data_IF_145813626926
#
_entry.id   IF_145813626926
#
_cell.length_a   1.000
_cell.length_b   1.000
_cell.length_c   1.000
_cell.angle_alpha   90.00
_cell.angle_beta   90.00
_cell.angle_gamma   90.00
#
_symmetry.space_group_name_H-M   'P 1'
#
loop_
_entity.id
_entity.type
_entity.pdbx_description
1 polymer ?
#
# COMPACT_ATOMS: atom_id res chain seq x y z
N UNK A 1 -65.28 -4.08 8.87
CA UNK A 1 -64.09 -4.21 9.05
C UNK A 1 -63.14 -5.09 8.40
N UNK A 2 -62.87 -3.60 7.43
CA UNK A 2 -61.76 -4.45 6.67
C UNK A 2 -60.38 -3.48 6.15
N UNK A 3 -60.08 -2.17 7.26
CA UNK A 3 -59.53 -1.67 7.04
C UNK A 3 -57.78 -1.61 7.86
N UNK A 4 -57.42 -2.63 8.74
CA UNK A 4 -56.68 -2.79 9.66
C UNK A 4 -55.07 -3.72 9.18
N UNK A 5 -55.05 -3.87 7.92
CA UNK A 5 -54.00 -5.39 7.58
C UNK A 5 -53.22 -4.54 6.41
N UNK A 6 -52.88 -3.49 6.26
CA UNK A 6 -52.20 -2.71 5.29
C UNK A 6 -50.60 -1.93 5.93
N UNK A 7 -50.70 -1.49 7.66
CA UNK A 7 -49.47 -0.94 8.27
C UNK A 7 -48.51 -1.53 8.36
N UNK A 8 -48.71 -3.03 8.18
CA UNK A 8 -47.39 -3.95 9.06
C UNK A 8 -46.05 -4.16 7.83
N UNK A 9 -46.24 -3.79 6.59
CA UNK A 9 -45.66 -4.17 5.46
C UNK A 9 -44.48 -3.66 5.05
N UNK A 10 -44.38 -2.04 5.69
CA UNK A 10 -43.68 -1.00 5.43
C UNK A 10 -42.45 -0.87 6.54
N UNK A 11 -42.40 -1.22 7.47
CA UNK A 11 -41.65 -1.14 9.18
C UNK A 11 -40.54 -2.42 8.89
N UNK A 12 -40.34 -3.53 8.09
CA UNK A 12 -39.72 -4.62 8.30
C UNK A 12 -38.30 -4.31 6.83
N UNK A 13 -38.74 -3.04 6.17
CA UNK A 13 -37.46 -2.62 5.47
C UNK A 13 -36.92 -1.76 5.82
N UNK A 14 -36.41 -1.32 6.96
CA UNK A 14 -35.42 -0.46 7.83
C UNK A 14 -35.01 -1.04 8.67
N UNK A 15 -34.17 -2.51 8.48
CA UNK A 15 -33.28 -3.07 9.02
C UNK A 15 -31.95 -3.86 8.54
N UNK A 16 -31.65 -3.65 7.57
CA UNK A 16 -30.50 -3.63 6.50
C UNK A 16 -30.19 -2.53 6.12
N UNK A 17 -28.50 -2.78 7.65
CA UNK A 17 -27.50 -1.61 7.46
C UNK A 17 -26.90 -1.30 5.72
N UNK A 18 -26.72 -0.14 5.63
CA UNK A 18 -26.52 0.22 4.62
C UNK A 18 -24.93 -0.23 4.95
N UNK A 19 -24.29 -1.20 3.44
CA UNK A 19 -23.39 -1.80 2.89
C UNK A 19 -22.34 -1.22 2.70
N UNK A 20 -20.96 -0.86 2.82
CA UNK A 20 -20.20 -0.65 2.68
C UNK A 20 -18.82 -1.43 2.44
N UNK A 21 -18.52 -1.76 0.94
CA UNK A 21 -17.49 -2.53 0.61
C UNK A 21 -15.78 -1.77 0.51
N UNK A 22 -15.19 -1.83 1.53
CA UNK A 22 -13.46 -1.64 1.18
C UNK A 22 -12.96 -2.44 0.68
N UNK A 23 -11.93 -1.93 -0.08
CA UNK A 23 -10.83 -3.00 -0.55
C UNK A 23 -9.73 -2.13 0.41
N UNK A 24 -8.80 -3.63 0.92
CA UNK A 24 -7.79 -3.48 1.14
C UNK A 24 -6.40 -4.48 0.94
N UNK A 25 -5.38 -4.03 1.52
CA UNK A 25 -4.28 -4.91 1.57
C UNK A 25 -4.32 -5.61 2.81
N UNK A 26 -3.82 -7.59 2.86
CA UNK A 26 -4.24 -8.09 4.34
C UNK A 26 -3.35 -7.66 5.36
N UNK A 27 -2.16 -6.77 5.86
CA UNK A 27 -1.43 -6.75 7.25
C UNK A 27 -1.36 -5.48 6.90
N UNK A 28 -1.09 -4.18 7.49
CA UNK A 28 -2.26 -4.09 9.12
C UNK A 28 -3.99 -4.08 8.37
N UNK A 29 -3.97 -3.22 7.12
CA UNK A 29 -5.09 -2.64 7.08
C UNK A 29 -6.50 -3.83 6.92
N UNK A 30 -6.92 -4.89 6.40
CA UNK A 30 -7.45 -5.66 6.39
C UNK A 30 -7.80 -6.20 8.03
N UNK A 31 -6.77 -6.57 9.07
CA UNK A 31 -7.13 -6.25 10.26
C UNK A 31 -7.56 -5.53 10.72
N UNK A 32 -6.90 -3.97 10.82
CA UNK A 32 -7.53 -2.48 11.57
C UNK A 32 -9.20 -3.10 11.01
N UNK A 33 -9.04 -3.04 9.72
CA UNK A 33 -11.22 -2.98 9.48
C UNK A 33 -11.71 -3.99 9.88
N UNK A 34 -11.07 -5.08 10.10
CA UNK A 34 -12.09 -6.60 10.96
C UNK A 34 -11.90 -6.33 12.81
N UNK A 35 -11.29 -5.07 12.84
CA UNK A 35 -11.20 -4.66 14.55
C UNK A 35 -12.46 -3.76 14.74
N UNK A 36 -12.60 -2.88 13.40
CA UNK A 36 -13.76 -1.30 13.38
C UNK A 36 -15.09 -2.56 12.63
N UNK A 37 -15.25 -3.89 12.64
CA UNK A 37 -16.49 -4.05 11.66
C UNK A 37 -17.36 -3.95 13.00
N UNK A 38 -17.74 -4.64 13.97
CA UNK A 38 -18.18 -4.73 15.08
C UNK A 38 -18.82 -3.01 15.35
N UNK A 39 -18.00 -2.69 15.77
CA UNK A 39 -18.45 -0.55 16.24
C UNK A 39 -19.07 -0.29 14.89
N UNK A 40 -19.20 -0.75 13.37
CA UNK A 40 -19.71 -0.62 12.65
C UNK A 40 -20.93 -0.89 12.49
N UNK A 41 -20.77 -2.06 12.91
CA UNK A 41 -22.52 -2.83 12.30
C UNK A 41 -23.24 -2.53 13.75
N UNK A 42 -23.06 -2.44 15.03
CA UNK A 42 -23.69 -1.36 15.92
C UNK A 42 -24.07 -0.23 15.76
N UNK A 43 -23.48 0.74 14.60
CA UNK A 43 -24.02 1.69 14.19
C UNK A 43 -25.45 1.46 12.70
N UNK A 44 -24.98 0.49 12.24
CA UNK A 44 -26.27 -0.09 11.60
C UNK A 44 -25.69 -0.07 10.12
N UNK A 45 -24.18 -0.28 9.69
CA UNK A 45 -23.62 -0.46 8.83
C UNK A 45 -23.17 -1.95 8.59
N UNK A 46 -23.19 -2.57 7.25
CA UNK A 46 -22.65 -4.05 7.10
C UNK A 46 -21.46 -3.57 6.85
N UNK A 47 -20.14 -4.00 7.00
CA UNK A 47 -19.01 -3.81 6.51
C UNK A 47 -18.49 -5.18 5.49
N UNK A 48 -18.34 -5.17 4.42
CA UNK A 48 -17.59 -5.90 3.49
C UNK A 48 -16.02 -5.77 2.91
N UNK A 49 -14.93 -6.80 3.74
CA UNK A 49 -13.81 -6.61 3.09
C UNK A 49 -13.14 -7.47 1.99
N UNK A 50 -12.87 -6.24 1.11
CA UNK A 50 -12.50 -7.26 0.06
C UNK A 50 -10.71 -7.04 -0.21
N UNK A 51 -10.17 -8.19 0.09
CA UNK A 51 -8.83 -8.22 0.39
C UNK A 51 -7.57 -8.62 -1.08
N UNK A 52 -6.49 -7.31 -1.05
CA UNK A 52 -5.75 -7.54 -2.54
C UNK A 52 -4.25 -7.46 -1.97
N UNK A 53 -4.15 -8.18 -2.73
CA UNK A 53 -2.17 -8.78 -2.79
C UNK A 53 -1.34 -7.59 -3.45
N UNK A 54 -1.75 -6.45 -3.67
CA UNK A 54 -1.43 -5.79 -4.20
C UNK A 54 -2.24 -3.98 -4.39
N UNK A 55 -0.86 -3.16 -4.94
CA UNK A 55 -1.32 -1.74 -4.75
C UNK A 55 -2.34 -1.18 -5.63
N UNK A 56 -2.68 -1.89 -7.48
CA UNK A 56 -2.87 -1.58 -8.13
C UNK A 56 -4.24 -1.96 -8.25
N UNK A 57 -5.22 -3.23 -8.10
CA UNK A 57 -6.53 -3.42 -8.22
C UNK A 57 -7.05 -3.32 -6.92
N UNK A 58 -6.76 -2.23 -5.79
CA UNK A 58 -7.39 -1.62 -5.31
C UNK A 58 -8.19 -0.12 -5.59
N UNK A 59 -7.17 0.16 -6.45
CA UNK A 59 -7.27 1.54 -7.12
C UNK A 59 -8.24 1.28 -8.51
N UNK A 60 -8.15 0.31 -9.01
CA UNK A 60 -8.77 0.05 -10.41
C UNK A 60 -10.54 -0.22 -9.76
N UNK A 61 -10.41 -1.02 -8.60
CA UNK A 61 -11.90 -1.63 -8.48
C UNK A 61 -12.59 -0.23 -7.60
N UNK A 62 -11.79 0.53 -7.36
CA UNK A 62 -12.72 1.61 -6.55
C UNK A 62 -12.91 2.62 -7.70
N UNK A 63 -12.36 2.90 -9.01
CA UNK A 63 -12.36 3.67 -10.23
C UNK A 63 -13.74 3.05 -10.83
N UNK A 64 -13.75 1.82 -10.59
CA UNK A 64 -14.65 1.56 -11.27
C UNK A 64 -16.39 0.87 -10.45
N UNK A 65 -16.10 1.90 -9.54
CA UNK A 65 -17.14 1.42 -8.99
C UNK A 65 -17.26 -0.14 -7.98
N UNK A 66 -16.44 -0.98 -7.95
CA UNK A 66 -16.69 -2.43 -7.79
C UNK A 66 -16.33 -2.14 -5.93
N UNK A 67 -16.01 -0.82 -5.47
CA UNK A 67 -15.57 -0.94 -4.09
C UNK A 67 -16.13 1.02 -3.72
N UNK A 68 -16.46 1.05 -2.39
CA UNK A 68 -16.92 1.93 -1.73
C UNK A 68 -16.05 3.41 -1.65
N UNK A 69 -14.76 2.29 -1.06
CA UNK A 69 -13.67 2.93 -0.13
C UNK A 69 -12.66 2.03 -0.90
N UNK A 70 -11.35 2.38 -0.65
CA UNK A 70 -10.04 1.40 -0.21
C UNK A 70 -9.04 1.77 1.20
N UNK A 71 -8.37 1.04 1.69
CA UNK A 71 -7.34 1.59 2.53
C UNK A 71 -6.15 0.76 2.89
N UNK A 72 -5.10 0.86 2.18
CA UNK A 72 -4.10 0.42 1.87
C UNK A 72 -2.76 1.51 1.26
N UNK A 73 -2.94 3.01 1.14
CA UNK A 73 -2.23 3.74 0.62
C UNK A 73 -1.67 4.74 1.34
N UNK A 74 -0.19 5.62 0.76
CA UNK A 74 -0.53 6.93 1.19
C UNK A 74 -0.82 7.38 -0.03
N UNK A 75 -0.40 9.17 0.65
CA UNK A 75 -0.95 10.31 -0.82
C UNK A 75 0.23 10.01 -2.07
N UNK A 76 0.93 10.50 -1.62
CA UNK A 76 1.62 10.11 -3.05
C UNK A 76 1.53 9.41 -3.99
N UNK A 77 1.47 7.85 -3.49
CA UNK A 77 0.97 6.94 -3.91
C UNK A 77 -0.41 7.25 -5.09
N UNK A 78 -0.89 7.83 -4.60
CA UNK A 78 -2.66 7.67 -4.84
C UNK A 78 -2.64 8.90 -5.87
N UNK A 79 -1.72 9.79 -5.69
CA UNK A 79 -1.96 11.21 -6.91
C UNK A 79 -1.35 10.44 -7.82
N UNK A 80 0.07 9.97 -7.97
CA UNK A 80 0.78 9.29 -8.54
C UNK A 80 -0.35 8.41 -9.75
N UNK A 81 -1.00 7.25 -9.27
CA UNK A 81 -1.76 6.49 -9.57
C UNK A 81 -2.75 7.20 -10.56
N UNK A 82 -3.74 7.82 -10.03
CA UNK A 82 -4.64 9.06 -10.72
C UNK A 82 -4.13 10.05 -11.99
N UNK A 83 -2.82 9.98 -11.83
CA UNK A 83 -1.94 10.70 -12.79
C UNK A 83 -1.74 9.64 -14.06
N UNK A 84 -0.89 8.73 -13.85
CA UNK A 84 -1.22 7.64 -14.71
C UNK A 84 -1.79 7.39 -15.71
N UNK A 85 -3.55 7.25 -14.71
CA UNK A 85 -4.48 6.13 -14.50
C UNK A 85 -5.27 7.18 -15.44
N UNK A 86 -5.46 8.29 -15.30
CA UNK A 86 -6.33 9.08 -15.82
C UNK A 86 -7.60 9.20 -15.00
N UNK A 87 -7.88 8.52 -13.29
CA UNK A 87 -8.51 8.31 -12.49
C UNK A 87 -8.48 10.24 -11.46
N UNK A 88 -9.45 9.87 -10.42
CA UNK A 88 -10.42 11.04 -9.91
C UNK A 88 -10.45 10.59 -7.85
N UNK A 89 -9.73 9.76 -7.72
CA UNK A 89 -9.93 9.34 -6.32
C UNK A 89 -9.11 9.94 -5.32
N UNK A 90 -9.85 10.26 -4.51
CA UNK A 90 -9.57 11.12 -3.40
C UNK A 90 -9.14 10.68 -1.77
N UNK A 91 -7.83 11.54 -1.42
CA UNK A 91 -7.96 11.08 0.14
C UNK A 91 -9.17 10.91 1.02
N UNK A 92 -9.55 10.36 1.68
CA UNK A 92 -10.29 10.53 3.05
C UNK A 92 -9.82 10.81 3.56
N UNK A 93 -9.21 10.46 4.84
CA UNK A 93 -7.89 10.74 5.71
C UNK A 93 -6.85 9.26 6.09
N UNK A 94 -5.90 10.14 7.12
CA UNK A 94 -4.97 9.25 7.56
C UNK A 94 -5.21 8.44 8.30
N UNK A 95 -4.86 7.69 8.60
CA UNK A 95 -5.35 6.38 9.74
C UNK A 95 -3.94 5.65 10.38
N UNK A 96 -2.75 5.91 10.02
CA UNK A 96 -1.85 5.35 10.70
C UNK A 96 -0.24 5.67 9.67
N UNK A 97 0.60 5.74 10.08
CA UNK A 97 2.16 5.61 9.39
C UNK A 97 2.66 4.08 9.34
N UNK A 98 3.17 3.99 8.28
CA UNK A 98 3.69 3.17 7.79
C UNK A 98 5.44 3.30 7.51
N UNK A 99 6.76 2.52 8.25
CA UNK A 99 7.64 3.17 8.24
C UNK A 99 8.04 1.93 6.69
N UNK A 100 9.54 2.42 5.87
CA UNK A 100 10.01 1.31 4.87
C UNK A 100 10.97 0.88 5.97
N UNK A 101 11.34 -0.41 5.44
CA UNK A 101 12.55 -1.00 6.34
C UNK A 101 13.55 -1.42 5.37
N UNK A 102 14.98 -1.94 5.67
CA UNK A 102 15.62 -2.67 5.31
C UNK A 102 15.99 -3.84 5.59
N UNK A 103 15.72 -5.10 4.72
CA UNK A 103 15.81 -6.36 5.56
C UNK A 103 16.81 -6.72 4.72
N UNK A 104 16.97 -8.09 5.07
CA UNK A 104 18.30 -9.14 4.94
C UNK A 104 18.36 -10.18 5.62
N UNK A 105 18.60 -11.93 4.73
CA UNK A 105 18.63 -12.79 5.37
C UNK A 105 20.51 -12.94 5.07
N UNK A 106 20.90 -12.35 4.72
CA UNK A 106 22.84 -12.53 4.41
C UNK A 106 23.29 -12.10 5.03
N UNK A 107 23.76 -10.24 5.58
CA UNK A 107 23.75 -9.66 6.39
C UNK A 107 23.64 -8.80 7.45
N UNK A 108 24.12 -8.57 8.29
CA UNK A 108 23.53 -7.89 9.88
C UNK A 108 23.42 -6.47 9.98
N UNK A 109 24.60 -6.00 9.27
CA UNK A 109 24.73 -4.66 9.08
C UNK A 109 24.84 -3.75 7.48
N UNK A 110 24.20 -2.50 7.13
CA UNK A 110 24.99 -2.24 5.91
C UNK A 110 26.22 -1.94 5.93
N UNK A 111 27.32 -2.12 6.78
CA UNK A 111 28.75 -2.51 6.65
C UNK A 111 28.98 -3.69 5.81
N UNK A 112 28.29 -4.56 6.62
CA UNK A 112 28.41 -5.81 5.43
C UNK A 112 28.46 -6.26 3.96
N UNK A 113 27.68 -5.11 3.58
CA UNK A 113 27.77 -4.97 1.88
C UNK A 113 29.03 -5.25 1.34
N UNK A 114 29.25 -5.64 0.24
CA UNK A 114 30.09 -6.00 -0.54
C UNK A 114 29.86 -4.89 -1.89
N UNK A 115 31.17 -4.87 -2.63
CA UNK A 115 31.19 -4.14 -3.73
C UNK A 115 30.30 -5.44 -4.86
N UNK A 116 28.95 -4.54 -5.34
CA UNK A 116 28.27 -5.34 -6.85
C UNK A 116 27.36 -6.03 -6.20
N UNK A 117 27.07 -5.91 -4.92
CA UNK A 117 26.04 -6.69 -3.77
C UNK A 117 24.24 -6.46 -4.48
N UNK A 118 23.66 -7.44 -4.87
CA UNK A 118 22.03 -6.76 -5.32
C UNK A 118 21.28 -6.28 -4.31
N UNK A 119 20.71 -5.16 -4.44
CA UNK A 119 19.68 -4.80 -3.83
C UNK A 119 18.25 -4.57 -4.29
N UNK A 120 17.13 -5.01 -3.81
CA UNK A 120 15.78 -5.23 -4.51
C UNK A 120 15.16 -3.97 -3.81
N UNK A 121 14.53 -3.46 -4.44
CA UNK A 121 13.51 -2.06 -4.31
C UNK A 121 12.35 -2.23 -4.74
N UNK A 122 10.94 -1.73 -4.48
CA UNK A 122 10.06 -1.56 -5.12
C UNK A 122 9.54 -0.84 -7.00
N UNK A 123 9.09 -1.25 -7.71
CA UNK A 123 8.93 -0.82 -8.56
C UNK A 123 8.33 0.18 -8.95
N UNK A 124 7.44 0.69 -8.23
CA UNK A 124 6.29 2.20 -7.90
C UNK A 124 6.67 3.19 -7.91
N UNK A 125 6.50 4.68 -8.69
CA UNK A 125 7.74 5.62 -8.18
C UNK A 125 7.72 6.00 -7.42
N UNK A 126 6.40 6.16 -6.76
CA UNK A 126 6.57 6.73 -5.41
C UNK A 126 7.55 6.13 -4.44
N UNK A 127 7.17 4.57 -4.12
CA UNK A 127 8.24 3.85 -3.28
C UNK A 127 9.84 3.31 -3.89
N UNK A 128 9.55 3.16 -4.94
CA UNK A 128 11.00 3.47 -5.41
C UNK A 128 12.06 4.77 -5.05
N UNK A 129 11.32 5.69 -5.01
CA UNK A 129 11.97 6.63 -4.66
C UNK A 129 12.53 6.99 -3.56
N UNK A 130 11.31 6.44 -2.27
CA UNK A 130 11.37 6.69 -1.02
C UNK A 130 12.63 5.37 -0.29
N UNK A 131 12.45 4.14 -1.50
CA UNK A 131 13.66 3.42 -1.11
C UNK A 131 15.25 3.55 -1.32
N UNK A 132 15.14 4.43 -2.66
CA UNK A 132 16.09 5.28 -3.03
C UNK A 132 16.65 6.06 -2.29
N UNK A 133 15.97 7.43 -1.45
CA UNK A 133 16.23 7.80 -0.41
C UNK A 133 16.34 7.28 1.43
N UNK A 134 16.30 6.05 1.10
CA UNK A 134 16.45 5.87 2.56
C UNK A 134 17.95 5.19 2.45
N UNK A 135 18.21 4.52 1.31
CA UNK A 135 19.29 4.29 1.08
C UNK A 135 20.72 4.95 1.10
N UNK A 136 20.24 6.50 0.58
CA UNK A 136 20.91 7.42 0.46
C UNK A 136 21.21 8.32 1.90
N UNK A 137 20.14 8.28 2.49
CA UNK A 137 20.20 8.75 3.86
C UNK A 137 21.32 8.14 4.60
N UNK A 138 20.80 6.55 4.71
CA UNK A 138 22.03 5.92 5.15
C UNK A 138 23.61 5.90 4.67
N UNK A 139 23.63 6.30 3.89
CA UNK A 139 25.14 7.23 3.08
C UNK A 139 25.49 5.20 1.81
N UNK A 140 24.60 4.98 1.56
CA UNK A 140 24.87 4.00 0.53
C UNK A 140 24.76 4.50 -0.48
N UNK A 141 24.36 5.31 -1.46
CA UNK A 141 24.36 6.13 -2.58
C UNK A 141 24.08 7.74 -1.98
N UNK A 142 24.63 8.69 -3.22
CA UNK A 142 23.98 9.66 -3.65
C UNK A 142 23.24 10.11 -4.77
N UNK A 143 22.03 10.91 -4.41
CA UNK A 143 20.64 11.12 -5.59
C UNK A 143 20.67 12.37 -6.38
N UNK A 144 20.54 12.24 -7.33
CA UNK A 144 20.05 13.86 -8.19
C UNK A 144 19.09 14.35 -7.24
N UNK A 145 19.21 15.85 -6.45
CA UNK A 145 18.35 16.49 -5.50
C UNK A 145 17.08 17.20 -6.07
N UNK A 146 17.59 17.17 -7.24
CA UNK A 146 16.33 17.91 -8.52
C UNK A 146 15.18 17.14 -8.98
N UNK A 147 15.29 15.88 -9.16
CA UNK A 147 15.12 14.98 -9.35
C UNK A 147 13.53 14.07 -8.04
N UNK A 148 12.39 14.87 -9.08
CA UNK A 148 11.66 14.26 -7.48
C UNK A 148 10.91 13.12 -7.37
N UNK A 149 10.74 12.59 -8.08
CA UNK A 149 10.68 10.90 -8.22
C UNK A 149 11.33 10.17 -9.04
N UNK A 150 13.30 9.60 -7.92
CA UNK A 150 13.84 9.08 -8.15
C UNK A 150 14.25 7.38 -8.57
N UNK A 151 14.84 7.22 -9.53
CA UNK A 151 14.83 6.00 -10.00
C UNK A 151 16.36 5.99 -9.92
N UNK A 152 16.70 4.03 -10.36
CA UNK A 152 18.45 3.75 -9.92
C UNK A 152 19.05 4.78 -11.03
N UNK A 153 18.47 5.39 -12.32
CA UNK A 153 19.12 6.54 -12.69
C UNK A 153 19.91 7.88 -12.72
N UNK A 154 19.27 8.03 -11.30
CA UNK A 154 19.31 9.41 -10.71
C UNK A 154 20.49 9.56 -9.90
N UNK A 155 20.78 7.98 -9.65
CA UNK A 155 22.09 7.74 -8.72
C UNK A 155 23.22 8.33 -9.24
N UNK A 156 23.88 9.57 -8.26
CA UNK A 156 25.33 10.44 -8.52
C UNK A 156 26.24 9.82 -8.40
N UNK A 157 26.30 9.16 -6.80
CA UNK A 157 27.35 8.41 -6.48
C UNK A 157 27.00 7.27 -5.99
N UNK A 158 27.90 6.05 -6.63
CA UNK A 158 27.44 4.84 -5.77
C UNK A 158 28.65 3.82 -5.51
N UNK A 159 29.47 4.13 -4.29
CA UNK A 159 30.77 3.72 -4.18
C UNK A 159 31.36 2.40 -4.02
N UNK A 160 29.92 1.47 -3.77
CA UNK A 160 29.89 -0.09 -3.77
C UNK A 160 29.69 -0.50 -5.09
N UNK A 161 29.71 -0.03 -5.89
CA UNK A 161 28.89 -0.35 -7.26
C UNK A 161 27.41 -1.40 -7.13
N UNK A 162 26.86 -1.22 -5.87
CA UNK A 162 25.69 -1.65 -5.89
C UNK A 162 24.50 -2.21 -7.16
N UNK A 163 24.16 -3.39 -7.22
CA UNK A 163 23.07 -3.29 -8.19
C UNK A 163 21.28 -3.35 -7.84
N UNK A 164 20.57 -2.48 -8.47
CA UNK A 164 19.22 -2.38 -8.49
C UNK A 164 18.60 -3.62 -8.82
N UNK A 165 17.37 -3.88 -8.42
CA UNK A 165 16.57 -4.86 -8.72
C UNK A 165 15.25 -4.41 -8.60
N UNK A 166 14.63 -4.03 -9.40
CA UNK A 166 13.05 -2.78 -9.61
C UNK A 166 12.22 -4.40 -9.52
N UNK A 167 11.26 -4.38 -8.36
CA UNK A 167 10.64 -5.78 -8.41
C UNK A 167 9.02 -5.09 -7.42
N UNK A 168 7.90 -5.74 -8.04
CA UNK A 168 7.00 -5.32 -7.47
C UNK A 168 6.34 -5.57 -5.54
N UNK A 169 5.99 -4.63 -5.29
CA UNK A 169 6.48 -4.54 -3.54
C UNK A 169 5.94 -5.98 -2.90
N UNK A 170 4.73 -6.65 -3.40
CA UNK A 170 4.26 -8.02 -2.93
C UNK A 170 5.25 -9.22 -2.93
N UNK A 171 5.96 -8.54 -4.07
CA UNK A 171 7.44 -10.06 -4.05
C UNK A 171 8.91 -9.21 -3.73
N UNK A 172 8.67 -8.20 -2.89
CA UNK A 172 10.00 -8.59 -2.71
C UNK A 172 10.87 -8.92 -1.18
N UNK A 173 9.70 -9.21 -0.37
CA UNK A 173 10.22 -10.36 0.73
C UNK A 173 10.42 -11.68 0.37
N UNK A 174 10.06 -12.05 -1.18
CA UNK A 174 11.04 -13.19 -1.65
C UNK A 174 12.02 -13.04 -2.31
N UNK A 175 12.25 -11.82 -2.96
CA UNK A 175 13.86 -11.62 -3.27
C UNK A 175 15.08 -11.39 -2.18
N UNK A 176 14.62 -11.80 -0.93
CA UNK A 176 15.58 -11.87 0.11
C UNK A 176 16.56 -13.12 -0.16
N UNK A 177 15.85 -14.06 -0.59
CA UNK A 177 16.84 -15.05 -0.65
C UNK A 177 18.05 -15.20 -2.02
N UNK A 178 17.62 -13.85 -2.88
CA UNK A 178 18.86 -13.75 -4.08
C UNK A 178 19.20 -12.73 -3.86
N UNK A 179 19.33 -11.51 -2.98
CA UNK A 179 19.83 -9.86 -3.16
C UNK A 179 20.19 -10.43 -1.25
N UNK A 180 21.42 -9.56 -1.57
CA UNK A 180 21.86 -8.54 -0.40
C UNK A 180 21.26 -8.44 1.08
N UNK A 181 20.11 -7.40 0.12
CA UNK A 181 19.54 -6.15 0.64
C UNK A 181 17.93 -6.05 0.49
N UNK A 182 16.86 -6.21 0.37
CA UNK A 182 15.53 -5.45 -0.09
C UNK A 182 15.28 -4.47 0.77
N UNK A 183 14.96 -3.66 0.14
CA UNK A 183 13.96 -2.29 0.62
C UNK A 183 12.06 -3.00 0.76
N UNK A 184 11.66 -2.47 1.70
CA UNK A 184 10.37 -3.31 1.38
C UNK A 184 9.41 -2.71 2.74
N UNK A 185 8.19 -2.56 1.92
CA UNK A 185 7.11 -1.71 2.54
C UNK A 185 6.62 -2.48 3.80
N UNK A 186 6.17 -2.18 5.25
CA UNK A 186 5.98 -2.45 6.29
C UNK A 186 4.91 -3.45 6.57
N UNK A 187 4.10 -2.98 5.28
CA UNK A 187 2.90 -4.33 5.10
C UNK A 187 3.26 -5.13 3.99
N UNK A 188 4.05 -5.32 3.74
CA UNK A 188 4.69 -6.77 2.82
C UNK A 188 5.86 -7.17 3.85
N UNK A 189 6.61 -6.69 4.82
CA UNK A 189 7.73 -7.30 5.68
C UNK A 189 7.19 -8.17 6.79
#
# INVERSE_FOLDING_TARGET
MKKLLLSSLVLASMLMGEKIVIGATPVPHAEILEVAKASLEAQGYELEIKVFNDYVLPNKALADKDLDVNFMQHEPYLREFNAMNGTRLEPVFGVHLEPMGAYSKSIKSLAELKDGDKIAIPNDPTNESRALDLLAKNGLIELDTKVKLRTPMDITKNPKNLKFVELEGATLPRALDEVSLAVINSNFA
#
